data_IF_586808618819
#
_entry.id   IF_586808618819
#
_cell.length_a   1.000
_cell.length_b   1.000
_cell.length_c   1.000
_cell.angle_alpha   90.00
_cell.angle_beta   90.00
_cell.angle_gamma   90.00
#
_symmetry.space_group_name_H-M   'P 1'
#
loop_
_entity.id
_entity.type
_entity.pdbx_description
1 polymer ?
#
# COMPACT_ATOMS: atom_id res chain seq x y z
N UNK A 1 -0.48 8.30 -1.00
CA UNK A 1 -0.87 7.88 0.63
C UNK A 1 0.48 9.01 1.43
N UNK A 2 -0.05 9.26 2.61
CA UNK A 2 1.25 9.81 2.93
C UNK A 2 1.93 8.51 4.17
N UNK A 3 3.33 9.00 4.24
CA UNK A 3 3.98 8.30 5.16
C UNK A 3 3.03 7.94 6.74
N UNK A 4 2.62 8.68 7.33
CA UNK A 4 1.80 8.76 8.90
C UNK A 4 0.79 7.57 8.51
N UNK A 5 0.18 7.31 7.57
CA UNK A 5 -1.08 6.61 7.51
C UNK A 5 -0.73 4.97 6.89
N UNK A 6 0.53 5.01 6.07
CA UNK A 6 0.92 3.72 6.18
C UNK A 6 1.61 3.11 7.08
N UNK A 7 2.16 3.58 7.75
CA UNK A 7 2.64 3.58 9.68
C UNK A 7 1.57 3.04 9.92
N UNK A 8 0.73 3.58 10.40
CA UNK A 8 -0.81 3.47 11.44
C UNK A 8 -1.45 1.88 10.52
N UNK A 9 -1.31 1.84 9.19
CA UNK A 9 -2.12 0.54 8.24
C UNK A 9 -1.06 -0.66 8.82
N UNK A 10 0.37 -0.29 9.06
CA UNK A 10 1.18 -1.66 9.32
C UNK A 10 1.37 -2.04 10.97
N UNK A 11 1.53 -0.69 11.16
CA UNK A 11 1.56 -0.81 13.39
C UNK A 11 0.11 -1.11 13.57
N UNK A 12 -1.16 -1.03 13.09
CA UNK A 12 -2.64 -1.62 13.30
C UNK A 12 -2.65 -2.52 12.70
N UNK A 13 -2.42 -3.41 11.62
CA UNK A 13 -2.81 -4.20 11.11
C UNK A 13 -4.07 -4.36 10.19
N UNK A 14 -4.62 -2.94 10.00
CA UNK A 14 -5.77 -2.45 9.34
C UNK A 14 -6.08 -3.29 8.54
N UNK A 15 -7.06 -3.53 7.81
CA UNK A 15 -7.55 -4.13 6.96
C UNK A 15 -8.28 -3.24 5.73
N UNK A 16 -7.34 -2.74 4.79
CA UNK A 16 -8.26 -1.91 3.66
C UNK A 16 -6.94 -2.20 2.52
N UNK A 17 -7.55 -2.04 1.67
CA UNK A 17 -7.34 -2.22 -0.12
C UNK A 17 -6.80 -1.53 0.16
N UNK A 18 -5.73 -1.69 -1.12
CA UNK A 18 -4.41 -0.39 -1.43
C UNK A 18 -4.10 -0.97 -2.67
N UNK A 19 -4.21 0.03 -3.61
CA UNK A 19 -4.20 0.05 -5.10
C UNK A 19 -2.67 0.55 -5.60
N UNK A 20 -2.13 0.09 -6.17
CA UNK A 20 -1.25 0.94 -7.45
C UNK A 20 -1.53 0.62 -8.55
N UNK A 21 -1.53 1.58 -9.06
CA UNK A 21 -1.82 1.61 -10.99
C UNK A 21 -3.18 0.68 -11.20
N UNK A 22 -3.89 0.90 -10.30
CA UNK A 22 -5.34 -0.18 -10.47
C UNK A 22 -5.43 -1.40 -10.02
N UNK A 23 -4.24 -1.56 -9.65
CA UNK A 23 -3.88 -3.17 -9.43
C UNK A 23 -4.23 -3.34 -8.06
N UNK A 24 -4.83 -4.14 -7.26
CA UNK A 24 -4.74 -4.48 -5.80
C UNK A 24 -3.00 -5.17 -5.23
N UNK A 25 -2.24 -4.41 -3.87
CA UNK A 25 -1.20 -4.37 -3.62
C UNK A 25 -1.41 -4.60 -2.23
N UNK A 26 -0.26 -5.52 -1.81
CA UNK A 26 -0.34 -5.17 0.33
C UNK A 26 1.12 -4.63 -0.06
N UNK A 27 1.70 -3.90 1.24
CA UNK A 27 2.43 -3.29 1.75
C UNK A 27 3.15 -3.86 2.22
N UNK A 28 4.37 -4.00 2.40
CA UNK A 28 5.37 -5.03 2.95
C UNK A 28 6.38 -4.45 3.76
N UNK A 29 6.75 -3.48 3.51
CA UNK A 29 7.09 -2.31 4.36
C UNK A 29 7.39 -0.98 3.64
N UNK A 30 8.13 0.21 4.52
CA UNK A 30 8.33 1.39 4.03
C UNK A 30 9.63 1.84 4.70
N UNK A 31 10.21 3.04 3.70
CA UNK A 31 11.61 3.08 3.98
C UNK A 31 11.14 4.99 3.04
N UNK A 32 11.63 5.79 4.86
CA UNK A 32 10.82 7.39 3.65
C UNK A 32 9.63 7.48 3.01
N UNK A 33 10.14 6.95 1.87
CA UNK A 33 8.92 8.11 0.68
C UNK A 33 8.46 6.48 -0.20
N UNK A 34 9.13 5.57 0.34
CA UNK A 34 9.03 4.80 -0.91
C UNK A 34 8.40 3.04 0.21
N UNK A 35 7.71 2.30 -0.73
CA UNK A 35 7.50 1.35 -0.37
C UNK A 35 7.49 0.45 -0.81
N UNK A 36 8.00 -0.81 -0.42
CA UNK A 36 8.19 -1.97 -1.09
C UNK A 36 6.35 -2.49 -0.54
N UNK A 37 6.22 -3.42 -1.95
CA UNK A 37 4.80 -3.36 -2.26
C UNK A 37 4.84 -4.91 -2.90
N UNK A 38 3.49 -5.86 -2.80
CA UNK A 38 3.27 -6.81 -3.57
C UNK A 38 2.15 -7.08 -4.55
N UNK A 39 2.09 -7.41 -5.73
CA UNK A 39 0.72 -7.24 -6.10
C UNK A 39 0.00 -8.50 -6.17
N UNK A 40 -1.04 -8.27 -5.67
CA UNK A 40 -1.99 -9.75 -4.95
C UNK A 40 -2.00 -10.31 -6.56
N UNK A 41 -2.61 -9.79 -7.49
CA UNK A 41 -2.70 -10.58 -9.17
C UNK A 41 -1.75 -11.70 -9.79
N UNK A 42 -0.17 -11.29 -9.14
CA UNK A 42 0.69 -12.11 -9.49
C UNK A 42 2.50 -12.07 -8.90
N UNK A 43 1.70 -11.72 -7.38
CA UNK A 43 3.03 -11.69 -6.51
C UNK A 43 4.26 -11.09 -7.09
N UNK A 44 4.51 -10.39 -7.96
CA UNK A 44 5.46 -9.84 -8.05
C UNK A 44 5.68 -8.33 -6.74
N UNK A 45 6.80 -8.01 -6.86
CA UNK A 45 7.63 -7.72 -5.92
C UNK A 45 7.68 -6.24 -6.50
N UNK A 46 7.60 -4.51 -5.73
CA UNK A 46 8.09 -3.67 -6.38
C UNK A 46 8.25 -2.72 -5.23
N UNK A 47 9.25 -1.79 -5.72
CA UNK A 47 9.81 -0.73 -4.71
C UNK A 47 8.83 0.59 -5.50
N UNK A 48 7.69 1.38 -4.41
CA UNK A 48 7.21 2.35 -5.02
C UNK A 48 6.99 3.33 -4.38
N UNK A 49 6.95 4.53 -4.87
CA UNK A 49 6.41 5.94 -3.60
C UNK A 49 5.65 5.83 -3.50
N UNK A 50 5.37 6.15 -1.71
CA UNK A 50 4.11 5.69 -0.93
C UNK A 50 3.11 7.16 -1.84
N UNK A 51 3.30 8.05 -2.31
CA UNK A 51 2.42 9.25 -3.04
C UNK A 51 1.66 8.84 -3.87
N UNK A 52 2.02 7.42 -4.52
CA UNK A 52 1.62 6.94 -5.82
C UNK A 52 0.54 5.58 -5.49
N UNK A 53 0.45 5.21 -3.76
CA UNK A 53 -0.63 4.02 -3.48
C UNK A 53 -1.82 4.74 -2.70
N UNK A 54 -2.86 4.38 -2.82
CA UNK A 54 -4.07 4.68 -2.82
C UNK A 54 -5.05 3.39 -1.98
N UNK A 55 -5.71 4.12 -1.02
CA UNK A 55 -6.78 3.40 -0.52
C UNK A 55 -8.33 3.51 -1.47
N UNK A 56 -8.89 2.61 -1.22
CA UNK A 56 -9.97 1.71 -1.92
C UNK A 56 -11.31 1.85 -0.97
N UNK A 57 -11.91 2.43 -0.73
CA UNK A 57 -13.05 2.22 0.30
C UNK A 57 -14.62 2.15 -0.68
N UNK A 58 -14.53 1.02 -0.54
CA UNK A 58 -16.04 0.20 -1.43
C UNK A 58 -16.99 0.25 -0.93
N UNK A 59 -17.34 0.91 0.47
CA UNK A 59 -18.38 0.73 1.03
C UNK A 59 -18.25 2.40 1.62
N UNK A 60 -19.41 2.99 1.19
CA UNK A 60 -19.77 4.31 1.35
C UNK A 60 -20.98 4.35 1.65
#
# INVERSE_FOLDING_TARGET
MNYNRVQNILNNKEKVDIYYDERPVWIQGINNNVAKIGFIDNFEERDVFIEDLYERNLFN
#
